data_IF_494540381895
#
_entry.id   IF_494540381895
#
_cell.length_a   1.000
_cell.length_b   1.000
_cell.length_c   1.000
_cell.angle_alpha   90.00
_cell.angle_beta   90.00
_cell.angle_gamma   90.00
#
_symmetry.space_group_name_H-M   'P 1'
#
loop_
_entity.id
_entity.type
_entity.pdbx_description
1 polymer ?
#
# COMPACT_ATOMS: atom_id res chain seq x y z
N UNK A 1 -1.22 -8.51 3.62
CA UNK A 1 -2.48 -8.40 3.13
C UNK A 1 -3.12 -9.35 2.09
N UNK A 2 -2.61 -8.80 0.66
CA UNK A 2 -2.92 -8.97 -0.42
C UNK A 2 -3.00 -10.48 -0.82
N UNK A 3 -1.61 -11.13 -0.52
CA UNK A 3 -1.65 -12.55 -0.25
C UNK A 3 -2.30 -13.94 0.49
N UNK A 4 -3.02 -13.09 1.52
CA UNK A 4 -3.60 -13.39 2.19
C UNK A 4 -5.50 -13.79 2.00
N UNK A 5 -5.30 -12.67 1.11
CA UNK A 5 -6.60 -12.28 0.77
C UNK A 5 -7.21 -13.02 -0.86
N UNK A 6 -5.96 -13.42 -1.36
CA UNK A 6 -5.92 -14.16 -2.86
C UNK A 6 -6.46 -15.65 -2.18
N UNK A 7 -5.56 -16.42 -1.64
CA UNK A 7 -5.75 -17.82 -0.72
C UNK A 7 -7.06 -17.67 -0.21
N UNK A 8 -7.62 -16.76 0.67
CA UNK A 8 -8.78 -16.80 1.34
C UNK A 8 -9.93 -16.73 -0.04
N UNK A 9 -10.09 -15.88 -1.21
CA UNK A 9 -10.92 -16.24 -2.34
C UNK A 9 -10.26 -17.74 -3.06
N UNK A 10 -9.05 -17.98 -3.47
CA UNK A 10 -9.23 -19.13 -4.00
C UNK A 10 -9.76 -20.88 -3.40
N UNK A 11 -9.54 -20.47 -2.02
CA UNK A 11 -10.55 -21.47 -1.06
C UNK A 11 -11.42 -21.32 -1.03
N UNK A 12 -12.38 -20.21 -0.92
CA UNK A 12 -13.73 -19.90 -0.92
C UNK A 12 -13.80 -20.57 -2.58
N UNK A 13 -14.03 -20.22 -3.84
CA UNK A 13 -14.08 -20.42 -4.98
C UNK A 13 -13.60 -22.48 -5.08
N UNK A 14 -13.13 -22.46 -4.12
CA UNK A 14 -12.76 -24.40 -4.68
C UNK A 14 -13.58 -24.78 -3.82
N UNK A 15 -13.89 -24.61 -2.35
CA UNK A 15 -14.72 -25.45 -1.80
C UNK A 15 -16.05 -25.91 -2.22
N UNK A 16 -16.36 -27.41 -2.80
CA UNK A 16 -17.60 -27.85 -2.60
C UNK A 16 -18.75 -27.59 -1.72
N UNK A 17 -19.85 -27.32 -2.13
CA UNK A 17 -21.09 -26.86 -0.85
C UNK A 17 -22.27 -28.13 -1.12
N UNK A 18 -21.65 -29.45 -1.97
CA UNK A 18 -22.77 -29.84 -1.97
C UNK A 18 -22.18 -31.57 -1.29
N UNK A 19 -23.64 -32.12 -0.50
CA UNK A 19 -23.73 -33.33 -0.25
C UNK A 19 -24.31 -34.54 -0.85
N UNK A 20 -23.84 -35.77 -0.88
CA UNK A 20 -24.81 -36.92 -1.21
C UNK A 20 -25.72 -37.07 -0.05
N UNK A 21 -27.25 -37.07 -1.04
CA UNK A 21 -28.23 -37.55 -0.20
C UNK A 21 -28.47 -38.93 -0.14
N UNK A 22 -29.12 -39.44 1.28
CA UNK A 22 -28.65 -41.25 1.58
C UNK A 22 -29.88 -41.51 0.62
N UNK A 23 -30.73 -40.86 0.33
CA UNK A 23 -32.22 -41.39 -0.11
C UNK A 23 -32.24 -41.69 -1.70
N UNK A 24 -31.51 -40.52 -2.42
CA UNK A 24 -32.15 -41.13 -3.94
C UNK A 24 -30.55 -40.29 -4.57
N UNK A 25 -29.45 -40.27 -3.87
CA UNK A 25 -28.01 -40.42 -4.88
C UNK A 25 -27.59 -39.33 -5.41
N UNK A 26 -28.96 -38.13 -4.88
CA UNK A 26 -28.73 -36.40 -5.50
C UNK A 26 -28.14 -35.94 -4.75
N UNK A 27 -26.83 -35.68 -5.04
CA UNK A 27 -26.44 -33.87 -4.33
C UNK A 27 -27.45 -33.06 -3.81
N UNK A 28 -27.22 -32.84 -2.77
CA UNK A 28 -27.94 -31.55 -2.54
C UNK A 28 -27.01 -30.45 -2.01
N UNK A 29 -27.35 -29.30 -1.81
CA UNK A 29 -26.78 -28.11 -1.60
C UNK A 29 -26.88 -27.97 0.03
N UNK A 30 -25.65 -27.74 0.64
CA UNK A 30 -25.60 -27.25 2.14
C UNK A 30 -25.83 -26.38 2.48
N UNK A 31 -26.94 -25.69 2.92
CA UNK A 31 -26.76 -24.29 3.52
C UNK A 31 -26.00 -23.97 4.43
N UNK A 32 -25.46 -24.59 5.18
CA UNK A 32 -24.43 -24.77 6.35
C UNK A 32 -22.82 -24.31 5.10
N UNK A 33 -22.51 -25.11 4.33
CA UNK A 33 -21.53 -24.87 3.58
C UNK A 33 -21.35 -23.70 2.75
N UNK A 34 -22.42 -23.04 2.16
CA UNK A 34 -23.02 -22.07 1.62
C UNK A 34 -22.57 -20.87 2.26
N UNK A 35 -23.04 -20.97 3.59
CA UNK A 35 -22.86 -19.82 4.64
C UNK A 35 -21.51 -19.43 4.71
N UNK A 36 -20.79 -20.80 4.57
CA UNK A 36 -19.31 -21.06 5.30
C UNK A 36 -18.40 -20.61 4.10
N UNK A 37 -18.61 -20.90 2.78
CA UNK A 37 -18.27 -20.18 1.92
C UNK A 37 -18.43 -19.08 1.73
N UNK A 38 -19.78 -18.26 1.57
CA UNK A 38 -19.85 -17.01 1.69
C UNK A 38 -18.94 -16.06 2.83
N UNK A 39 -19.02 -16.48 4.10
CA UNK A 39 -18.34 -15.72 4.67
C UNK A 39 -16.82 -15.70 4.72
N UNK A 40 -16.10 -16.86 4.29
CA UNK A 40 -15.03 -16.78 3.64
C UNK A 40 -14.60 -15.35 2.76
N UNK A 41 -15.50 -15.78 1.38
CA UNK A 41 -15.27 -14.63 0.35
C UNK A 41 -15.88 -13.40 0.86
N UNK A 42 -16.76 -12.93 1.78
CA UNK A 42 -16.53 -11.70 2.03
C UNK A 42 -15.66 -11.26 2.83
N UNK A 43 -15.03 -11.76 3.65
CA UNK A 43 -13.55 -11.63 4.52
C UNK A 43 -12.96 -11.34 3.67
N UNK A 44 -12.60 -12.20 2.87
CA UNK A 44 -11.49 -12.24 1.47
C UNK A 44 -11.13 -11.23 0.84
N UNK A 45 -12.72 -10.76 0.41
CA UNK A 45 -13.08 -9.45 -0.55
C UNK A 45 -12.59 -8.40 0.05
N UNK A 46 -12.96 -8.12 1.12
CA UNK A 46 -12.70 -6.94 1.99
C UNK A 46 -11.40 -6.64 2.18
N UNK A 47 -11.05 -7.63 2.61
CA UNK A 47 -9.07 -7.88 3.21
C UNK A 47 -8.16 -7.60 1.48
N UNK A 48 -8.77 -7.81 0.67
CA UNK A 48 -8.09 -7.41 -0.97
C UNK A 48 -8.65 -5.61 -1.41
N UNK A 49 -9.93 -5.50 -1.22
CA UNK A 49 -10.29 -4.33 -1.36
C UNK A 49 -9.88 -2.76 -0.75
N UNK A 50 -9.22 -3.75 0.69
CA UNK A 50 -8.74 -2.82 1.38
C UNK A 50 -7.24 -2.95 1.01
N UNK A 51 -6.66 -3.93 0.63
CA UNK A 51 -5.00 -3.59 0.38
C UNK A 51 -4.65 -3.25 -1.01
N UNK A 52 -5.84 -2.68 -1.59
CA UNK A 52 -5.45 -2.03 -3.02
C UNK A 52 -5.74 -0.88 -2.44
N UNK A 53 -6.84 -0.16 -1.98
CA UNK A 53 -6.92 1.01 -1.04
C UNK A 53 -5.46 1.55 -0.89
N UNK A 54 -4.99 0.67 0.46
CA UNK A 54 -3.90 1.29 1.15
C UNK A 54 -2.64 1.11 -0.05
N UNK A 55 -2.42 0.31 -0.78
CA UNK A 55 -1.44 0.77 -2.00
C UNK A 55 -1.88 1.77 -2.54
N UNK A 56 -3.01 2.57 -3.09
CA UNK A 56 -3.07 3.18 -4.07
C UNK A 56 -3.09 4.75 -3.59
N UNK A 57 -3.57 4.64 -2.02
CA UNK A 57 -3.59 5.78 -1.57
C UNK A 57 -2.46 5.96 -0.49
N UNK A 58 -1.17 5.24 -0.05
CA UNK A 58 -0.26 5.44 0.84
C UNK A 58 0.99 5.46 -0.32
N UNK A 59 0.66 5.76 -1.47
CA UNK A 59 1.57 6.55 -2.15
C UNK A 59 1.63 8.32 -2.64
N UNK A 60 1.08 8.51 -1.84
CA UNK A 60 0.59 10.07 -1.96
C UNK A 60 1.50 10.74 -1.18
N UNK A 61 2.35 10.53 0.14
CA UNK A 61 2.91 10.86 0.66
C UNK A 61 4.49 10.53 0.09
N UNK A 62 4.15 12.01 -0.72
CA UNK A 62 5.30 12.79 -0.92
C UNK A 62 6.26 13.61 0.46
N UNK A 63 7.14 12.91 0.98
CA UNK A 63 7.45 13.55 2.08
C UNK A 63 8.54 14.24 1.31
N UNK A 64 8.23 15.59 1.57
CA UNK A 64 9.05 16.73 1.41
C UNK A 64 10.56 16.07 2.44
N UNK A 65 11.28 15.11 1.78
CA UNK A 65 12.58 14.73 2.58
C UNK A 65 12.97 16.14 2.51
N UNK A 66 13.34 17.28 3.75
CA UNK A 66 13.97 18.12 4.19
C UNK A 66 15.20 17.18 4.27
N UNK A 67 16.25 17.63 3.17
CA UNK A 67 17.56 17.04 3.16
C UNK A 67 18.11 17.45 4.30
N UNK A 68 19.13 16.17 5.31
CA UNK A 68 19.86 16.49 6.16
C UNK A 68 20.69 17.44 6.26
N UNK A 69 21.04 18.45 5.09
CA UNK A 69 21.78 19.54 5.08
C UNK A 69 20.63 21.08 5.19
N UNK A 70 19.41 20.93 5.40
CA UNK A 70 18.75 21.99 5.39
C UNK A 70 18.24 22.56 6.89
N UNK A 71 19.10 22.12 7.85
CA UNK A 71 18.74 22.59 9.29
C UNK A 71 20.41 22.97 9.73
N UNK A 72 20.31 23.98 10.23
CA UNK A 72 21.46 25.20 10.34
C UNK A 72 20.75 25.34 11.93
N UNK A 73 22.51 25.57 13.03
CA UNK A 73 21.66 25.66 14.17
C UNK A 73 21.56 27.25 14.53
N UNK A 74 20.62 28.05 14.94
CA UNK A 74 20.03 29.19 14.92
C UNK A 74 21.43 29.88 15.87
N UNK A 75 21.77 30.82 15.19
CA UNK A 75 22.71 31.83 15.69
C UNK A 75 23.01 32.70 17.48
N UNK A 76 21.73 32.44 18.02
CA UNK A 76 21.26 33.26 19.29
C UNK A 76 20.76 32.03 20.29
N UNK A 77 20.07 31.40 20.05
CA UNK A 77 19.62 30.16 20.74
C UNK A 77 20.32 28.44 20.17
N UNK A 78 21.24 28.40 19.43
CA UNK A 78 21.83 26.96 18.57
C UNK A 78 21.09 25.89 18.82
N UNK A 79 19.39 26.13 18.96
CA UNK A 79 18.46 25.29 19.00
C UNK A 79 18.40 25.14 16.82
N UNK A 80 18.13 23.71 16.85
CA UNK A 80 18.22 23.47 14.93
C UNK A 80 16.89 24.36 14.09
N UNK A 81 17.27 25.08 13.00
CA UNK A 81 16.03 25.77 12.47
C UNK A 81 16.78 25.04 10.86
N UNK A 82 15.15 25.57 10.24
CA UNK A 82 15.73 25.40 8.52
C UNK A 82 16.64 25.97 7.62
N UNK A 83 17.64 25.96 7.62
CA UNK A 83 18.70 27.33 6.57
C UNK A 83 17.62 28.45 5.79
N UNK A 84 16.34 28.10 5.31
CA UNK A 84 15.34 28.46 4.94
C UNK A 84 14.90 29.85 6.03
N UNK A 85 14.93 29.91 7.11
CA UNK A 85 13.76 30.40 7.99
C UNK A 85 14.24 31.68 7.85
N UNK A 86 13.78 32.54 8.31
CA UNK A 86 14.21 34.46 7.97
C UNK A 86 14.04 34.43 9.67
N UNK A 87 13.41 33.87 10.61
CA UNK A 87 13.16 34.01 11.78
C UNK A 87 13.18 32.51 12.52
N UNK A 88 13.62 32.81 14.11
CA UNK A 88 14.09 31.54 14.28
C UNK A 88 12.51 31.06 15.52
N UNK A 89 12.24 29.71 15.10
CA UNK A 89 10.80 29.48 15.85
C UNK A 89 11.10 29.33 17.33
N UNK A 90 12.09 29.63 17.74
CA UNK A 90 12.17 29.06 19.08
C UNK A 90 12.27 30.52 20.05
N UNK A 91 13.51 31.40 19.58
CA UNK A 91 13.68 32.98 20.12
C UNK A 91 13.39 33.12 19.18
N UNK A 92 12.50 33.64 18.21
CA UNK A 92 12.17 34.63 17.56
C UNK A 92 13.05 35.64 17.02
N UNK A 93 14.10 35.60 16.90
CA UNK A 93 15.39 36.19 16.44
C UNK A 93 15.89 36.11 15.22
N UNK A 94 15.67 37.34 14.57
CA UNK A 94 15.72 37.64 12.99
C UNK A 94 16.97 36.95 12.55
N UNK A 95 17.30 36.15 11.14
CA UNK A 95 17.94 35.51 10.92
C UNK A 95 18.65 36.05 9.73
N UNK A 96 19.97 37.26 9.79
CA UNK A 96 19.89 37.90 8.65
C UNK A 96 21.15 36.98 7.56
N UNK A 97 20.83 37.20 6.65
CA UNK A 97 21.48 36.58 5.27
C UNK A 97 23.05 36.94 5.26
N UNK A 98 23.98 37.90 6.08
CA UNK A 98 24.91 38.10 5.98
C UNK A 98 25.70 36.43 7.37
N UNK A 99 24.67 36.02 8.48
CA UNK A 99 24.94 34.83 9.40
C UNK A 99 24.59 33.52 8.45
N UNK A 100 24.17 33.58 6.79
CA UNK A 100 23.89 32.32 6.34
C UNK A 100 25.05 31.78 6.28
N UNK A 101 25.48 30.93 6.16
CA UNK A 101 26.74 29.81 5.99
C UNK A 101 26.68 29.67 4.33
N UNK A 102 27.66 29.80 3.45
CA UNK A 102 27.87 30.60 2.03
C UNK A 102 26.54 29.33 1.39
N UNK A 103 26.15 30.22 0.37
CA UNK A 103 25.03 28.90 -0.91
C UNK A 103 25.85 27.76 -1.00
N UNK A 104 25.71 26.70 -0.63
CA UNK A 104 26.37 25.79 -1.27
C UNK A 104 25.56 25.36 -2.35
N UNK A 105 25.77 25.64 -3.63
CA UNK A 105 25.16 25.47 -4.82
C UNK A 105 25.52 23.84 -5.28
N UNK A 106 23.75 23.61 -5.13
CA UNK A 106 23.45 21.83 -5.09
C UNK A 106 24.82 21.04 -6.20
N UNK A 107 25.66 20.62 -5.86
CA UNK A 107 27.22 19.87 -6.86
C UNK A 107 25.44 18.99 -6.61
N UNK A 108 25.62 18.21 -8.41
CA UNK A 108 25.34 17.11 -9.19
C UNK A 108 25.40 15.67 -8.56
N UNK A 109 25.18 15.23 -7.22
CA UNK A 109 24.88 14.06 -6.68
C UNK A 109 24.18 14.73 -5.60
N UNK A 110 23.31 13.44 -5.24
CA UNK A 110 22.59 12.60 -5.99
C UNK A 110 21.24 12.46 -5.93
N UNK A 111 20.59 12.12 -7.27
CA UNK A 111 19.41 11.92 -7.44
C UNK A 111 19.26 10.41 -7.25
N UNK A 112 19.02 10.26 -5.46
CA UNK A 112 18.91 9.19 -4.87
C UNK A 112 17.36 8.98 -5.53
N UNK A 113 17.48 8.43 -6.72
CA UNK A 113 16.27 7.10 -7.33
C UNK A 113 15.12 6.75 -6.07
N UNK A 114 14.78 7.23 -5.62
CA UNK A 114 14.05 7.01 -4.19
C UNK A 114 13.07 6.33 -5.46
N UNK A 115 12.94 4.76 -5.03
CA UNK A 115 11.64 4.25 -6.29
C UNK A 115 10.74 4.95 -5.58
N UNK A 116 9.91 6.13 -6.48
CA UNK A 116 8.58 6.47 -6.85
C UNK A 116 7.98 4.89 -7.23
N UNK A 117 6.90 4.33 -6.12
CA UNK A 117 6.40 3.43 -6.99
C UNK A 117 6.16 3.54 -7.58
N UNK A 118 6.73 2.67 -8.80
CA UNK A 118 6.71 2.95 -10.48
C UNK A 118 5.32 2.45 -10.75
N UNK A 119 5.01 2.82 -12.01
CA UNK A 119 3.49 2.61 -12.23
C UNK A 119 3.92 1.03 -13.12
N UNK A 120 4.70 1.15 -13.19
CA UNK A 120 5.04 -0.72 -12.76
C UNK A 120 4.44 -1.31 -12.07
N UNK A 121 5.16 -1.19 -10.42
CA UNK A 121 4.21 -1.62 -9.44
C UNK A 121 2.89 -1.40 -8.90
N UNK A 122 2.16 -0.47 -9.59
CA UNK A 122 0.94 0.01 -9.57
C UNK A 122 0.15 -1.58 -10.90
N UNK A 123 0.89 -1.89 -11.96
CA UNK A 123 0.60 -2.41 -13.45
C UNK A 123 0.65 -3.56 -12.56
N UNK A 124 1.67 -4.54 -12.17
CA UNK A 124 1.95 -5.39 -11.59
C UNK A 124 1.22 -6.22 -10.71
N UNK A 125 0.94 -5.18 -9.71
CA UNK A 125 -0.63 -5.50 -8.31
C UNK A 125 -1.32 -5.68 -9.06
N UNK A 126 -1.96 -4.60 -9.57
CA UNK A 126 -3.44 -4.93 -10.64
C UNK A 126 -3.63 -5.83 -11.47
N UNK A 127 -2.24 -6.47 -12.41
CA UNK A 127 -1.46 -7.68 -13.26
C UNK A 127 -1.94 -8.62 -12.53
N UNK A 128 -1.86 -9.08 -10.96
CA UNK A 128 -1.70 -10.35 -9.96
C UNK A 128 -3.18 -9.92 -9.85
N UNK A 129 -3.98 -9.58 -10.12
CA UNK A 129 -5.00 -9.21 -9.00
C UNK A 129 -5.90 -9.60 -10.09
N UNK A 130 -5.96 -9.13 -11.33
CA UNK A 130 -6.64 -9.75 -12.43
C UNK A 130 -6.32 -10.90 -12.91
N UNK A 131 -5.25 -11.63 -12.28
CA UNK A 131 -5.09 -12.90 -13.40
C UNK A 131 -5.53 -13.92 -12.03
N UNK A 132 -5.23 -13.49 -11.08
CA UNK A 132 -5.73 -14.29 -10.05
C UNK A 132 -7.68 -14.50 -10.15
N UNK A 133 -8.09 -13.28 -10.32
CA UNK A 133 -9.27 -13.12 -10.45
C UNK A 133 -10.10 -13.98 -12.03
N UNK A 134 -9.06 -13.92 -12.96
CA UNK A 134 -9.04 -15.10 -13.59
C UNK A 134 -9.41 -16.32 -13.88
N UNK A 135 -7.67 -16.57 -12.76
CA UNK A 135 -7.76 -18.20 -12.68
C UNK A 135 -8.73 -18.62 -11.84
N UNK A 136 -9.19 -18.04 -10.81
CA UNK A 136 -10.82 -18.19 -9.64
C UNK A 136 -11.79 -18.77 -10.70
N UNK A 137 -12.09 -17.44 -12.02
CA UNK A 137 -13.50 -17.92 -12.77
C UNK A 137 -12.66 -18.90 -13.36
N UNK A 138 -11.94 -19.33 -13.72
CA UNK A 138 -11.40 -20.18 -14.71
C UNK A 138 -11.92 -21.68 -13.94
N UNK A 139 -11.17 -21.95 -13.24
CA UNK A 139 -11.70 -22.64 -11.88
C UNK A 139 -12.80 -23.06 -11.64
N UNK A 140 -13.73 -21.86 -11.41
CA UNK A 140 -15.18 -22.10 -11.30
C UNK A 140 -15.72 -22.95 -12.68
N UNK A 141 -15.25 -22.15 -13.49
CA UNK A 141 -16.67 -22.91 -14.75
C UNK A 141 -16.02 -23.58 -15.41
N UNK A 142 -14.74 -24.22 -14.77
CA UNK A 142 -13.80 -25.72 -15.52
C UNK A 142 -13.45 -25.54 -16.15
N UNK A 143 -13.01 -24.74 -16.32
CA UNK A 143 -11.89 -24.58 -17.91
C UNK A 143 -10.54 -24.88 -17.41
N UNK A 144 -9.97 -25.40 -16.60
CA UNK A 144 -8.81 -25.94 -16.53
C UNK A 144 -8.67 -27.32 -15.95
#
# INVERSE_FOLDING_TARGET
MLLGAAIGLLVSFSMDVTVASPFDGTRVTNFGLISQRNSIQMVSGFAALCAVLLITLSGRRSSTSEAPGDRIACPACAEPILRAAKICKHCHTEIGTADRPPEIQPSNHDVVNVPVASNADLRFVVGIVIVAAIVAVAMKLGLT
#
